data_IF_375728709376
#
_entry.id   IF_375728709376
#
_cell.length_a   1.000
_cell.length_b   1.000
_cell.length_c   1.000
_cell.angle_alpha   90.00
_cell.angle_beta   90.00
_cell.angle_gamma   90.00
#
_symmetry.space_group_name_H-M   'P 1'
#
loop_
_entity.id
_entity.type
_entity.pdbx_description
1 polymer ?
#
# COMPACT_ATOMS: atom_id res chain seq x y z
N UNK A 1 10.93 14.08 -9.73
CA UNK A 1 10.97 13.99 -7.86
C UNK A 1 10.85 12.53 -7.39
N UNK A 2 11.86 11.92 -7.05
CA UNK A 2 11.38 10.60 -6.52
C UNK A 2 11.58 11.05 -4.83
N UNK A 3 10.35 9.92 -4.52
CA UNK A 3 9.81 10.29 -3.32
C UNK A 3 9.71 9.46 -2.63
N UNK A 4 10.36 8.73 -1.34
CA UNK A 4 10.59 7.11 -0.67
C UNK A 4 9.79 7.14 0.25
N UNK A 5 8.98 8.27 0.82
CA UNK A 5 8.25 8.49 2.21
C UNK A 5 7.48 9.35 1.91
N UNK A 6 5.79 8.97 2.27
CA UNK A 6 4.47 9.58 1.25
C UNK A 6 3.29 9.43 2.78
N UNK A 7 2.64 10.65 3.24
CA UNK A 7 1.54 10.04 3.91
C UNK A 7 0.20 10.34 3.61
N UNK A 8 -0.65 9.78 3.60
CA UNK A 8 -1.89 9.62 2.88
C UNK A 8 -3.12 9.11 4.20
N UNK A 9 -4.03 9.50 3.73
CA UNK A 9 -5.48 9.21 4.51
C UNK A 9 -6.12 8.22 4.35
N UNK A 10 -6.76 6.64 4.33
CA UNK A 10 -7.55 6.06 4.38
C UNK A 10 -9.18 5.83 4.88
N UNK A 11 -10.08 5.60 3.88
CA UNK A 11 -11.45 5.29 4.54
C UNK A 11 -12.39 4.62 3.58
N UNK A 12 -12.26 3.38 4.31
CA UNK A 12 -13.32 2.46 3.85
C UNK A 12 -14.63 3.17 3.78
N UNK A 13 -15.39 1.97 2.58
CA UNK A 13 -16.94 2.45 2.73
C UNK A 13 -17.39 2.47 3.94
N UNK A 14 -18.49 3.00 4.12
CA UNK A 14 -19.63 3.08 5.05
C UNK A 14 -20.90 1.60 4.55
N UNK A 15 -20.74 1.18 5.78
CA UNK A 15 -21.62 0.18 5.27
C UNK A 15 -23.29 0.82 4.64
N UNK A 16 -23.74 0.01 3.78
CA UNK A 16 -25.30 0.45 3.80
C UNK A 16 -26.93 -0.18 4.72
N UNK A 17 -27.33 0.97 5.12
CA UNK A 17 -28.38 0.80 5.96
C UNK A 17 -29.73 -0.17 5.62
N UNK A 18 -30.05 -1.22 6.73
CA UNK A 18 -31.05 -2.14 6.32
C UNK A 18 -32.52 -0.89 6.32
N UNK A 19 -33.15 -1.32 5.65
CA UNK A 19 -34.38 -0.78 5.36
C UNK A 19 -35.56 -1.30 6.55
N UNK A 20 -36.61 -0.34 7.18
CA UNK A 20 -37.45 -0.51 7.51
C UNK A 20 -38.57 -0.04 6.23
N UNK A 21 -39.50 -1.51 6.09
CA UNK A 21 -40.61 -1.74 5.04
C UNK A 21 -41.78 -2.36 5.02
N UNK A 22 -42.86 -2.38 4.67
CA UNK A 22 -43.88 -3.03 4.84
C UNK A 22 -44.40 -3.19 3.30
N UNK A 23 -44.74 -4.59 3.03
CA UNK A 23 -45.68 -4.46 1.66
C UNK A 23 -47.21 -4.08 1.81
N UNK A 24 -47.43 -3.66 0.57
CA UNK A 24 -48.59 -2.68 0.53
C UNK A 24 -49.09 -2.91 -0.88
N UNK A 25 -50.24 -3.73 -1.12
CA UNK A 25 -51.03 -4.49 -2.05
C UNK A 25 -52.28 -3.65 -1.97
N UNK A 26 -52.95 -3.93 -3.16
CA UNK A 26 -54.52 -3.29 -3.39
C UNK A 26 -55.29 -4.49 -2.03
N UNK A 27 -56.16 -4.44 -1.00
CA UNK A 27 -57.22 -5.09 -0.93
C UNK A 27 -56.60 -5.57 0.57
N UNK A 28 -54.69 -5.77 0.91
CA UNK A 28 -54.17 -5.88 1.94
C UNK A 28 -53.83 -4.87 2.78
N UNK A 29 -55.46 -4.69 3.79
CA UNK A 29 -54.45 -3.58 4.90
C UNK A 29 -53.17 -3.54 5.77
N UNK A 30 -53.03 -4.52 5.57
CA UNK A 30 -51.84 -5.03 6.66
C UNK A 30 -50.73 -6.41 6.41
N UNK A 31 -49.80 -5.55 5.18
CA UNK A 31 -48.59 -6.40 4.44
C UNK A 31 -47.82 -6.47 5.53
N UNK A 32 -47.28 -7.74 5.43
CA UNK A 32 -45.68 -8.49 6.30
C UNK A 32 -44.61 -7.17 6.18
N UNK A 33 -43.55 -6.93 6.67
CA UNK A 33 -42.42 -6.48 6.38
C UNK A 33 -41.61 -7.23 5.06
N UNK A 34 -40.97 -5.77 4.49
CA UNK A 34 -40.20 -5.94 2.83
C UNK A 34 -39.16 -5.35 3.03
N UNK A 35 -38.52 -4.66 3.98
CA UNK A 35 -37.61 -3.89 4.36
C UNK A 35 -36.12 -5.22 3.99
N UNK A 36 -34.95 -4.94 2.74
CA UNK A 36 -33.78 -5.69 2.42
C UNK A 36 -33.04 -5.08 3.51
N UNK A 37 -31.86 -6.14 3.16
CA UNK A 37 -30.89 -5.02 4.62
C UNK A 37 -29.94 -4.50 3.10
N UNK A 38 -28.77 -3.56 4.00
CA UNK A 38 -27.64 -2.94 3.13
C UNK A 38 -26.80 -3.77 2.44
N UNK A 39 -25.55 -2.99 1.82
CA UNK A 39 -24.90 -3.82 0.91
C UNK A 39 -23.31 -3.58 2.08
N UNK A 40 -22.52 -4.46 2.03
CA UNK A 40 -21.30 -4.47 2.26
C UNK A 40 -20.51 -2.63 1.90
N UNK A 41 -19.98 -1.73 2.67
CA UNK A 41 -19.19 -1.29 1.95
C UNK A 41 -17.84 -1.43 1.64
N UNK A 42 -17.21 -1.00 0.64
CA UNK A 42 -16.03 -1.19 0.35
C UNK A 42 -14.55 -1.05 0.69
N UNK A 43 -13.70 -2.18 0.77
CA UNK A 43 -12.34 -2.21 1.79
C UNK A 43 -11.46 -1.26 0.57
N UNK A 44 -9.95 -1.10 1.84
CA UNK A 44 -8.86 0.01 1.23
C UNK A 44 -7.78 -1.27 1.21
N UNK A 45 -7.45 -1.82 -0.26
CA UNK A 45 -6.29 -2.58 -0.77
C UNK A 45 -5.31 -1.77 -0.99
N UNK A 46 -4.58 -2.21 0.47
CA UNK A 46 -2.84 -2.18 -0.87
C UNK A 46 -2.60 -3.22 -2.02
N UNK A 47 -2.00 -3.22 -2.55
CA UNK A 47 -1.26 -4.27 -3.70
C UNK A 47 0.00 -3.63 -3.75
N UNK A 48 1.29 -4.41 -3.72
CA UNK A 48 2.36 -4.08 -4.57
C UNK A 48 2.01 -4.65 -6.24
N UNK A 49 2.90 -3.23 -6.99
CA UNK A 49 3.17 -3.36 -8.32
C UNK A 49 4.64 -3.24 -9.04
N UNK A 50 4.97 -4.32 -9.28
CA UNK A 50 6.16 -3.69 -9.74
C UNK A 50 6.73 -3.19 -11.03
N UNK A 51 5.47 -2.24 -11.87
CA UNK A 51 5.82 -1.03 -12.65
C UNK A 51 6.02 -0.02 -12.08
N UNK A 52 5.35 0.14 -10.58
CA UNK A 52 5.36 1.29 -10.04
C UNK A 52 6.87 1.61 -9.35
N UNK A 53 7.48 2.55 -9.63
CA UNK A 53 9.07 2.70 -8.62
C UNK A 53 9.33 3.99 -7.73
N UNK A 54 7.92 4.95 -7.58
CA UNK A 54 8.27 5.82 -7.05
C UNK A 54 6.76 5.97 -5.86
N UNK A 55 6.85 6.67 -4.74
CA UNK A 55 5.64 7.10 -4.33
C UNK A 55 5.35 8.82 -4.35
N UNK A 56 5.53 8.87 -5.61
CA UNK A 56 4.62 10.18 -6.14
C UNK A 56 3.54 10.80 -6.06
N UNK A 57 2.90 9.84 -6.62
CA UNK A 57 1.28 9.80 -6.92
C UNK A 57 0.96 10.16 -5.34
N UNK A 58 1.42 9.39 -4.60
CA UNK A 58 0.80 9.80 -2.82
C UNK A 58 1.00 11.35 -2.48
N UNK A 59 1.87 11.94 -3.41
CA UNK A 59 1.86 13.23 -3.00
C UNK A 59 1.13 14.15 -3.73
N UNK A 60 0.61 14.00 -4.52
CA UNK A 60 -0.32 14.54 -5.39
C UNK A 60 -1.78 14.10 -4.79
N UNK A 61 -2.20 12.99 -4.61
CA UNK A 61 -3.40 12.54 -4.14
C UNK A 61 -3.39 12.15 -2.17
N UNK A 62 -3.43 12.90 -1.82
CA UNK A 62 -3.77 12.54 -0.46
C UNK A 62 -4.65 11.69 0.25
N UNK A 63 -6.10 11.65 -0.01
CA UNK A 63 -6.88 11.22 0.27
C UNK A 63 -7.89 9.83 -1.26
N UNK A 64 -7.61 8.76 -0.17
CA UNK A 64 -8.38 7.75 -0.59
C UNK A 64 -9.65 6.73 0.16
N UNK A 65 -10.51 6.77 -0.76
CA UNK A 65 -12.12 6.29 -0.05
C UNK A 65 -12.73 5.49 -0.66
N UNK A 66 -12.67 4.47 -0.12
CA UNK A 66 -13.72 3.31 -0.96
C UNK A 66 -15.12 3.47 -1.31
N UNK A 67 -15.82 3.00 -1.72
CA UNK A 67 -17.12 3.41 -2.21
C UNK A 67 -18.41 2.68 -1.01
N UNK A 68 -19.36 3.59 -0.65
CA UNK A 68 -19.84 3.03 0.55
C UNK A 68 -21.20 2.10 -0.17
N UNK A 69 -21.72 0.97 0.86
CA UNK A 69 -22.42 0.06 0.56
C UNK A 69 -23.69 0.94 0.45
N UNK A 70 -24.78 0.22 -0.37
CA UNK A 70 -26.36 1.01 -0.87
C UNK A 70 -26.85 0.67 -0.06
N UNK A 71 -28.28 1.59 0.84
CA UNK A 71 -28.94 0.81 1.72
C UNK A 71 -30.17 -0.56 0.94
N UNK A 72 -30.60 -0.81 1.74
CA UNK A 72 -31.40 -1.84 1.96
C UNK A 72 -32.87 -1.09 1.45
N UNK A 73 -33.70 -1.61 0.29
CA UNK A 73 -34.74 -1.25 -0.20
C UNK A 73 -36.37 -2.02 0.06
N UNK A 74 -37.12 -1.62 -0.37
CA UNK A 74 -38.50 -2.29 -0.20
C UNK A 74 -38.38 -3.66 -1.38
N UNK A 75 -39.24 -4.44 -1.29
CA UNK A 75 -39.99 -5.24 -1.93
C UNK A 75 -38.51 -6.38 -1.80
N UNK A 76 -37.99 -6.60 -0.20
CA UNK A 76 -36.89 -6.99 -0.01
C UNK A 76 -35.94 -7.35 -0.59
N UNK A 77 -35.70 -6.34 -1.46
CA UNK A 77 -34.25 -5.67 -2.17
C UNK A 77 -33.16 -5.32 -1.42
N UNK A 78 -31.70 -6.43 -1.36
CA UNK A 78 -30.75 -5.93 -1.07
C UNK A 78 -29.46 -4.94 -1.37
N UNK A 79 -29.12 -4.12 -0.97
CA UNK A 79 -28.38 -3.16 -1.43
C UNK A 79 -26.88 -3.64 -1.86
N UNK A 80 -26.83 -3.51 -2.74
CA UNK A 80 -25.48 -3.35 -3.36
C UNK A 80 -24.47 -3.27 -2.82
N UNK A 81 -23.18 -3.95 -2.97
CA UNK A 81 -21.81 -3.73 -2.07
C UNK A 81 -21.14 -2.80 -2.83
N UNK A 82 -20.28 -1.89 -2.05
CA UNK A 82 -19.56 -0.77 -2.62
C UNK A 82 -18.36 -1.35 -3.13
N UNK A 83 -17.77 -1.22 -3.39
CA UNK A 83 -16.38 -0.86 -4.60
C UNK A 83 -15.27 -0.84 -3.83
N UNK A 84 -14.81 -2.04 -3.57
CA UNK A 84 -13.17 -2.08 -3.30
C UNK A 84 -11.89 -0.94 -3.78
N UNK A 85 -11.47 -0.25 -3.11
CA UNK A 85 -10.56 0.29 -3.60
C UNK A 85 -9.10 0.00 -3.31
N UNK A 86 -8.39 -0.69 -4.41
CA UNK A 86 -6.89 -1.24 -4.63
C UNK A 86 -6.15 0.13 -4.82
N UNK A 87 -5.20 0.60 -3.62
CA UNK A 87 -4.34 1.45 -4.23
C UNK A 87 -3.10 0.41 -3.81
N UNK A 88 -2.31 0.81 -5.57
CA UNK A 88 -1.16 0.22 -5.84
C UNK A 88 0.07 1.05 -5.35
N UNK A 89 1.17 -0.06 -5.08
CA UNK A 89 2.78 0.66 -4.43
C UNK A 89 3.90 0.25 -5.06
N UNK A 90 4.54 0.75 -5.27
CA UNK A 90 6.35 0.13 -5.68
C UNK A 90 6.11 -1.18 -4.72
N UNK A 91 6.88 -1.93 -5.42
CA UNK A 91 7.03 -3.49 -4.15
C UNK A 91 8.46 -2.72 -3.58
N UNK A 92 8.42 -3.47 -2.31
CA UNK A 92 9.65 -3.01 -1.18
C UNK A 92 8.48 -1.71 -0.21
N UNK A 93 7.18 -1.63 -0.86
CA UNK A 93 6.93 -0.39 0.38
C UNK A 93 6.04 -1.30 1.67
N UNK A 94 6.61 -0.17 2.93
CA UNK A 94 5.88 -0.87 4.28
C UNK A 94 5.06 0.32 4.37
N UNK A 95 3.64 -0.07 4.57
CA UNK A 95 2.69 0.77 5.22
C UNK A 95 2.63 0.43 6.80
N UNK A 96 3.03 1.57 7.60
CA UNK A 96 2.77 2.06 8.47
C UNK A 96 1.72 2.27 9.11
N UNK A 97 1.33 2.58 10.48
CA UNK A 97 -0.28 2.85 10.45
C UNK A 97 0.52 4.21 11.67
N UNK A 98 -0.40 5.42 11.09
CA UNK A 98 0.51 6.73 11.88
C UNK A 98 0.33 6.91 13.40
N UNK A 99 -1.16 6.41 14.11
CA UNK A 99 -1.20 6.77 14.65
C UNK A 99 -0.40 5.74 16.26
N UNK A 100 -0.62 4.74 15.64
CA UNK A 100 0.51 3.58 16.77
C UNK A 100 1.88 3.59 16.06
N UNK A 101 2.03 3.98 15.47
CA UNK A 101 3.78 3.50 14.72
C UNK A 101 3.90 2.18 14.29
N UNK A 102 2.99 1.46 14.22
CA UNK A 102 2.29 -0.35 14.14
C UNK A 102 2.85 -0.69 12.45
N UNK A 103 4.20 -1.57 12.06
CA UNK A 103 3.85 -1.74 10.54
C UNK A 103 2.65 -2.83 10.90
N UNK A 104 1.91 -2.19 9.71
CA UNK A 104 0.45 -2.87 9.46
C UNK A 104 1.33 -4.32 8.29
N UNK A 105 1.81 -4.27 6.98
CA UNK A 105 2.29 -5.20 6.56
C UNK A 105 3.77 -4.16 5.52
N UNK A 106 4.43 -5.76 5.70
CA UNK A 106 5.73 -4.93 4.14
C UNK A 106 5.67 -5.96 2.72
N UNK A 107 5.12 -4.92 1.87
CA UNK A 107 5.26 -5.41 0.54
C UNK A 107 6.15 -5.78 -0.16
N UNK A 108 6.73 -6.96 -0.34
CA UNK A 108 8.04 -7.52 -0.57
C UNK A 108 8.01 -8.24 -1.99
N UNK A 109 6.56 -8.63 -2.73
CA UNK A 109 6.40 -9.23 -3.81
C UNK A 109 5.65 -8.92 -4.79
N UNK A 110 6.07 -8.50 -6.05
CA UNK A 110 4.70 -8.17 -6.80
C UNK A 110 3.35 -8.86 -7.28
N UNK A 111 2.49 -8.36 -6.88
CA UNK A 111 1.04 -8.76 -6.78
C UNK A 111 0.56 -9.09 -5.34
N UNK A 112 1.69 -9.04 -4.47
CA UNK A 112 1.17 -8.81 -2.24
C UNK A 112 0.10 -8.13 -2.38
N UNK A 113 -0.67 -8.24 -1.81
CA UNK A 113 -1.76 -7.68 -1.14
C UNK A 113 -2.44 -7.93 0.25
N UNK A 114 -2.62 -6.82 0.61
CA UNK A 114 -3.69 -6.39 1.91
C UNK A 114 -5.13 -5.35 2.14
N UNK A 115 -5.50 -6.17 3.49
CA UNK A 115 -6.60 -5.10 3.44
C UNK A 115 -6.30 -3.93 4.65
N UNK A 116 -6.28 -2.73 4.60
CA UNK A 116 -5.75 -1.95 5.40
C UNK A 116 -6.85 -1.00 6.25
N UNK A 117 -7.78 -1.28 5.44
CA UNK A 117 -9.00 -0.70 6.05
C UNK A 117 -10.45 -1.73 5.80
N UNK A 118 -11.19 -2.15 6.61
CA UNK A 118 -12.05 -2.95 5.93
C UNK A 118 -13.44 -1.87 6.01
N UNK A 119 -14.06 -2.43 5.39
CA UNK A 119 -15.20 -1.79 5.13
C UNK A 119 -16.21 -1.99 6.16
N UNK A 120 -17.39 -1.38 5.87
CA UNK A 120 -18.68 -1.24 7.18
C UNK A 120 -19.66 -2.32 6.63
N UNK A 121 -19.68 -3.28 7.75
CA UNK A 121 -20.85 -4.44 7.61
C UNK A 121 -22.43 -3.65 7.13
N UNK A 122 -23.29 -4.64 5.94
CA UNK A 122 -24.51 -3.80 5.95
C UNK A 122 -25.36 -4.44 6.94
N UNK A 123 -26.27 -3.44 7.38
CA UNK A 123 -27.17 -3.20 8.16
C UNK A 123 -28.58 -3.94 7.86
N UNK A 124 -28.88 -4.74 8.79
CA UNK A 124 -30.07 -5.84 8.56
C UNK A 124 -31.63 -4.76 8.54
N UNK A 125 -32.29 -5.61 6.96
CA UNK A 125 -33.76 -4.69 7.26
C UNK A 125 -34.28 -5.45 8.21
N UNK A 126 -35.59 -5.14 8.40
CA UNK A 126 -36.68 -5.59 9.39
C UNK A 126 -37.24 -7.31 9.18
N UNK A 127 -37.26 -7.22 7.47
CA UNK A 127 -37.63 -8.80 7.71
C UNK A 127 -36.49 -9.34 8.05
N UNK A 128 -35.64 -9.36 8.52
CA UNK A 128 -34.30 -10.39 9.41
C UNK A 128 -34.95 -10.44 10.72
N UNK A 129 -35.52 -9.62 11.18
CA UNK A 129 -36.13 -9.36 12.75
C UNK A 129 -37.52 -9.89 12.79
N UNK A 130 -37.94 -10.95 11.89
CA UNK A 130 -39.69 -11.38 12.11
C UNK A 130 -39.32 -12.63 12.54
N UNK A 131 -39.55 -12.91 13.59
CA UNK A 131 -40.33 -13.98 14.78
C UNK A 131 -41.87 -14.69 14.75
N UNK A 132 -42.01 -15.98 15.06
CA UNK A 132 -43.56 -16.30 15.61
C UNK A 132 -43.65 -15.01 16.31
N UNK A 133 -43.25 -14.60 17.26
CA UNK A 133 -44.34 -13.54 17.95
C UNK A 133 -43.84 -12.22 17.72
N UNK A 134 -43.32 -11.62 16.83
CA UNK A 134 -42.88 -10.54 16.22
C UNK A 134 -43.35 -10.54 14.63
N UNK A 135 -43.89 -10.47 14.28
CA UNK A 135 -44.82 -10.57 12.78
C UNK A 135 -44.10 -8.94 12.03
N UNK A 136 -44.58 -8.23 12.68
CA UNK A 136 -44.06 -6.66 12.39
C UNK A 136 -43.28 -5.92 12.73
N UNK A 137 -41.70 -6.41 12.57
CA UNK A 137 -40.54 -5.24 13.46
C UNK A 137 -40.56 -3.98 12.29
N UNK A 138 -40.33 -2.85 13.51
CA UNK A 138 -40.82 -1.58 12.85
C UNK A 138 -39.05 -0.81 13.23
N UNK A 139 -37.95 -1.78 13.13
CA UNK A 139 -36.64 -1.33 12.93
C UNK A 139 -35.82 -2.05 12.23
N UNK A 140 -34.96 -1.50 12.11
CA UNK A 140 -33.42 -1.78 11.49
C UNK A 140 -32.36 -1.58 11.51
N UNK A 141 -31.15 -2.64 11.47
CA UNK A 141 -30.43 -2.12 11.81
C UNK A 141 -29.10 -1.24 10.77
N UNK A 142 -28.52 0.02 11.17
CA UNK A 142 -27.88 0.59 10.88
C UNK A 142 -26.47 0.15 10.05
N UNK A 143 -26.12 1.05 8.89
CA UNK A 143 -25.04 0.02 8.56
C UNK A 143 -23.62 0.17 9.39
N UNK A 144 -22.87 -0.26 9.52
CA UNK A 144 -21.34 -0.38 10.03
C UNK A 144 -20.85 1.20 9.58
N UNK A 145 -20.00 1.57 10.54
CA UNK A 145 -19.35 2.62 10.44
C UNK A 145 -18.06 2.42 9.49
N UNK A 146 -17.67 3.14 8.44
CA UNK A 146 -16.41 3.51 7.57
C UNK A 146 -15.34 3.57 9.24
N UNK A 147 -14.51 2.86 8.98
CA UNK A 147 -12.60 2.95 8.96
C UNK A 147 -11.75 4.34 8.89
N UNK A 148 -11.48 5.04 9.34
CA UNK A 148 -10.63 5.96 9.17
C UNK A 148 -9.80 5.79 9.58
N UNK A 149 -8.11 6.08 8.76
CA UNK A 149 -6.77 5.75 9.27
C UNK A 149 -5.49 6.73 8.94
N UNK A 150 -4.86 7.45 9.19
CA UNK A 150 -3.94 8.14 8.41
C UNK A 150 -2.23 7.38 8.34
N UNK A 151 -1.54 6.90 7.10
CA UNK A 151 -1.13 5.62 6.82
C UNK A 151 0.47 6.31 6.46
N UNK A 152 1.64 6.27 6.58
CA UNK A 152 3.16 6.59 6.44
C UNK A 152 3.12 5.26 4.98
N UNK A 153 3.52 5.60 3.99
CA UNK A 153 3.96 4.79 3.24
C UNK A 153 5.48 4.66 3.09
N UNK A 154 6.68 3.55 3.22
CA UNK A 154 7.60 4.41 3.38
C UNK A 154 8.28 3.28 2.74
N UNK A 155 8.89 2.93 1.75
CA UNK A 155 9.83 2.09 0.87
C UNK A 155 11.37 1.54 1.18
N UNK A 156 11.45 0.79 1.63
CA UNK A 156 12.61 -0.31 1.44
C UNK A 156 13.36 -0.45 0.37
N UNK A 157 13.81 0.80 0.42
CA UNK A 157 14.74 0.83 -0.95
C UNK A 157 16.34 -0.06 -1.14
N UNK A 158 16.35 -0.58 -2.44
CA UNK A 158 17.20 -1.07 -2.89
C UNK A 158 17.31 -0.94 -4.14
N UNK A 159 18.70 0.14 -3.97
CA UNK A 159 18.71 0.63 -5.46
C UNK A 159 18.33 -0.09 -6.43
N UNK A 160 17.93 0.44 -7.61
CA UNK A 160 17.57 -0.06 -8.91
C UNK A 160 18.89 -0.33 -9.80
N UNK A 161 20.05 0.59 -9.36
CA UNK A 161 21.26 0.21 -10.03
C UNK A 161 22.28 0.14 -8.42
N UNK A 162 23.27 -0.70 -9.26
CA UNK A 162 24.34 -0.37 -8.26
C UNK A 162 25.88 -0.46 -9.18
N UNK A 163 26.59 0.41 -8.62
CA UNK A 163 28.34 0.91 -8.87
C UNK A 163 28.94 -0.17 -8.37
N UNK A 164 29.99 -0.72 -9.37
CA UNK A 164 30.86 -1.56 -8.93
C UNK A 164 32.19 -1.53 -9.16
N UNK A 165 33.20 -1.76 -8.35
CA UNK A 165 34.54 -1.41 -9.19
C UNK A 165 35.12 -1.39 -8.05
N UNK A 166 37.02 -1.40 -7.76
CA UNK A 166 38.28 -0.96 -7.23
C UNK A 166 37.68 0.12 -6.12
N UNK A 167 37.87 0.63 -4.89
CA UNK A 167 38.29 1.83 -4.15
C UNK A 167 39.26 2.90 -5.22
N UNK A 168 38.39 4.17 -5.01
CA UNK A 168 38.96 5.04 -5.95
C UNK A 168 38.81 5.07 -7.40
N UNK A 169 38.30 4.03 -7.98
CA UNK A 169 37.80 4.21 -9.87
C UNK A 169 36.32 5.59 -9.73
N UNK A 170 36.41 6.08 -8.98
CA UNK A 170 35.38 7.34 -9.54
C UNK A 170 34.10 7.49 -9.16
N UNK A 171 33.72 6.04 -8.53
CA UNK A 171 32.35 5.71 -7.87
C UNK A 171 31.54 6.74 -7.55
N UNK A 172 32.07 6.78 -6.30
CA UNK A 172 31.39 8.72 -5.38
C UNK A 172 31.03 9.64 -6.94
N UNK A 173 31.70 9.94 -7.80
CA UNK A 173 32.52 10.90 -8.20
C UNK A 173 31.09 10.30 -9.06
N UNK A 174 31.07 9.40 -9.90
CA UNK A 174 29.43 9.38 -10.86
C UNK A 174 28.17 9.46 -9.69
N UNK A 175 28.00 8.53 -9.13
CA UNK A 175 26.83 8.76 -8.17
C UNK A 175 26.69 10.19 -7.72
N UNK A 176 27.22 11.32 -7.59
CA UNK A 176 27.26 12.69 -6.84
C UNK A 176 26.98 13.26 -8.24
N UNK A 177 27.76 12.68 -9.77
CA UNK A 177 26.85 13.57 -10.94
C UNK A 177 25.60 13.50 -11.51
N UNK A 178 25.67 12.17 -11.19
CA UNK A 178 24.45 11.53 -11.96
C UNK A 178 22.95 11.92 -11.32
N UNK A 179 22.86 12.05 -9.68
CA UNK A 179 22.14 12.22 -8.88
C UNK A 179 22.02 13.89 -8.59
N UNK A 180 20.63 14.34 -8.92
CA UNK A 180 20.12 15.73 -8.46
C UNK A 180 20.40 15.93 -7.02
N UNK A 181 20.19 14.59 -6.17
CA UNK A 181 20.34 15.52 -4.70
C UNK A 181 21.36 15.09 -4.23
N UNK A 182 22.03 15.74 -3.01
CA UNK A 182 23.43 15.34 -2.79
C UNK A 182 22.83 13.66 -2.07
N UNK A 183 23.63 12.96 -2.27
CA UNK A 183 23.79 11.19 -2.37
C UNK A 183 23.31 11.28 -0.70
N UNK A 184 22.08 10.35 -0.21
CA UNK A 184 21.57 9.84 0.93
C UNK A 184 22.19 9.19 1.69
N UNK A 185 22.82 9.21 2.70
CA UNK A 185 23.47 7.64 3.59
C UNK A 185 22.37 7.40 4.36
N UNK A 186 22.17 6.57 3.79
CA UNK A 186 21.27 5.54 4.23
C UNK A 186 21.78 4.20 5.22
N UNK A 187 20.76 4.40 7.01
CA UNK A 187 21.22 3.46 7.76
C UNK A 187 20.00 2.00 7.77
N UNK A 188 20.51 1.36 7.00
CA UNK A 188 19.49 0.06 6.82
C UNK A 188 19.99 -0.88 7.80
N UNK A 189 19.25 -1.61 8.70
CA UNK A 189 19.66 -2.48 10.00
C UNK A 189 20.03 -3.93 9.60
N UNK A 190 20.77 -4.21 8.12
CA UNK A 190 21.01 -4.60 7.78
C UNK A 190 21.86 -4.68 6.81
N UNK A 191 22.29 -3.54 6.45
CA UNK A 191 24.10 -3.00 6.14
C UNK A 191 24.88 -3.09 6.99
N UNK A 192 26.22 -3.49 6.99
CA UNK A 192 27.05 -3.58 7.58
C UNK A 192 28.11 -2.19 7.75
N UNK A 193 28.02 -1.95 6.19
CA UNK A 193 28.36 -0.35 5.57
C UNK A 193 27.46 0.37 4.88
N UNK A 194 27.10 1.42 5.75
CA UNK A 194 25.60 2.29 4.83
C UNK A 194 26.32 2.78 3.72
N UNK A 195 25.26 2.43 2.72
CA UNK A 195 25.88 2.53 0.88
C UNK A 195 25.40 3.99 0.96
N UNK A 196 26.08 4.63 -0.14
CA UNK A 196 25.61 5.84 -0.88
C UNK A 196 24.64 5.78 -1.59
N UNK A 197 23.17 6.06 -1.47
CA UNK A 197 22.78 6.12 -2.11
C UNK A 197 22.11 7.47 -2.81
N UNK A 198 22.08 7.57 -4.31
CA UNK A 198 21.26 8.88 -4.55
C UNK A 198 20.24 8.72 -5.85
N UNK A 199 19.00 9.56 -5.94
CA UNK A 199 17.88 9.86 -6.82
C UNK A 199 18.51 9.82 -8.62
N UNK A 200 18.61 9.18 -9.33
CA UNK A 200 18.95 9.70 -10.72
C UNK A 200 17.26 10.23 -11.23
N UNK A 201 17.57 11.16 -11.87
CA UNK A 201 15.93 11.33 -12.58
C UNK A 201 16.34 11.77 -13.82
N UNK A 202 15.43 11.09 -14.65
CA UNK A 202 15.38 11.09 -16.39
C UNK A 202 14.08 11.01 -16.88
N UNK A 203 14.15 12.49 -17.41
CA UNK A 203 12.93 13.02 -17.92
C UNK A 203 11.15 12.81 -16.88
N UNK A 204 10.32 11.92 -16.89
CA UNK A 204 9.14 11.99 -16.43
C UNK A 204 9.55 10.73 -15.23
N UNK A 205 10.70 9.83 -15.58
CA UNK A 205 11.39 8.50 -14.61
C UNK A 205 12.01 8.83 -13.79
N UNK A 206 12.41 8.08 -12.52
CA UNK A 206 13.45 7.97 -12.06
C UNK A 206 14.04 6.64 -11.29
N UNK A 207 15.29 6.68 -11.04
CA UNK A 207 15.47 5.32 -10.36
C UNK A 207 16.57 5.79 -9.24
N UNK A 208 16.90 5.02 -8.53
CA UNK A 208 17.62 4.48 -7.46
C UNK A 208 19.19 4.32 -7.17
N UNK A 209 20.34 4.71 -7.32
CA UNK A 209 21.55 4.55 -7.68
C UNK A 209 22.72 4.29 -6.49
N UNK A 210 23.21 3.14 -6.21
CA UNK A 210 23.89 2.92 -4.89
C UNK A 210 25.68 2.48 -5.56
N UNK A 211 26.10 3.28 -4.91
CA UNK A 211 27.66 2.66 -4.71
C UNK A 211 27.56 1.78 -3.69
N UNK A 212 28.25 0.74 -4.15
CA UNK A 212 27.85 -0.81 -3.68
C UNK A 212 29.83 -0.53 -3.04
N UNK A 213 30.10 0.14 -1.70
CA UNK A 213 31.69 -0.08 -1.32
C UNK A 213 31.64 -1.66 -1.19
N UNK A 214 32.57 -1.80 -1.40
CA UNK A 214 32.92 -3.26 -0.90
C UNK A 214 32.30 -4.91 -1.28
N UNK A 215 32.69 -4.52 -2.47
CA UNK A 215 33.06 -5.55 -3.22
C UNK A 215 34.56 -6.02 -3.13
N UNK A 216 35.03 -5.93 -1.82
CA UNK A 216 36.38 -6.06 -1.95
C UNK A 216 36.48 -7.83 -1.48
N UNK A 217 38.34 -7.95 -1.52
CA UNK A 217 38.37 -9.43 -1.48
C UNK A 217 38.10 -9.92 -0.50
N UNK A 218 38.18 -11.36 -0.11
CA UNK A 218 37.43 -12.24 0.63
C UNK A 218 36.09 -11.84 1.19
N UNK A 219 34.87 -11.05 0.66
CA UNK A 219 33.31 -11.09 0.94
C UNK A 219 32.99 -12.63 1.00
N UNK A 220 33.51 -13.61 0.71
CA UNK A 220 32.74 -15.03 0.73
C UNK A 220 33.69 -15.50 1.68
N UNK A 221 34.55 -15.15 2.63
CA UNK A 221 35.63 -15.86 3.60
C UNK A 221 34.55 -15.98 4.70
N UNK A 222 33.60 -15.20 5.26
CA UNK A 222 32.73 -16.01 5.71
C UNK A 222 32.47 -15.32 7.73
N UNK A 223 32.24 -13.81 7.78
CA UNK A 223 31.46 -13.65 8.19
C UNK A 223 30.20 -13.53 8.66
N UNK A 224 29.67 -13.75 8.03
CA UNK A 224 28.16 -13.75 7.76
C UNK A 224 27.54 -12.18 7.57
N UNK A 225 28.14 -11.35 7.11
CA UNK A 225 27.76 -10.21 6.82
C UNK A 225 28.13 -10.09 5.06
N UNK A 226 29.11 -10.44 4.44
CA UNK A 226 28.76 -10.45 2.90
C UNK A 226 27.32 -11.08 2.41
N UNK A 227 26.86 -12.11 2.67
CA UNK A 227 25.84 -13.22 2.15
C UNK A 227 24.82 -11.84 2.41
N UNK A 228 24.31 -11.63 3.58
CA UNK A 228 23.08 -10.23 3.94
C UNK A 228 23.35 -9.16 2.67
N UNK A 229 24.56 -8.74 2.65
CA UNK A 229 24.54 -7.58 1.74
C UNK A 229 24.33 -8.17 0.25
N UNK A 230 24.69 -9.14 -0.33
CA UNK A 230 24.77 -9.67 -1.43
C UNK A 230 23.28 -10.22 -1.79
N UNK A 231 22.28 -10.53 -0.70
CA UNK A 231 20.86 -10.40 -0.96
C UNK A 231 20.42 -8.90 -1.33
N UNK A 232 20.73 -7.74 -0.64
CA UNK A 232 20.80 -6.54 -1.24
C UNK A 232 20.67 -6.20 -2.53
N UNK A 233 22.25 -6.63 -2.72
CA UNK A 233 22.43 -6.29 -3.99
C UNK A 233 21.64 -7.17 -5.11
N UNK A 234 21.08 -8.13 -4.68
CA UNK A 234 20.38 -8.81 -5.68
C UNK A 234 19.02 -8.42 -6.22
N UNK A 235 18.27 -7.54 -5.65
CA UNK A 235 17.43 -6.78 -5.63
C UNK A 235 17.83 -5.12 -6.59
N UNK A 236 19.42 -5.27 -6.97
CA UNK A 236 19.87 -4.29 -8.29
C UNK A 236 19.31 -4.98 -9.38
N UNK A 237 18.51 -4.26 -10.13
CA UNK A 237 18.40 -4.63 -11.26
C UNK A 237 19.57 -4.73 -12.90
N UNK A 238 20.44 -3.66 -12.13
CA UNK A 238 21.51 -3.50 -12.71
C UNK A 238 22.65 -3.15 -12.25
N UNK A 239 23.84 -3.52 -12.76
CA UNK A 239 25.07 -3.21 -12.07
C UNK A 239 25.75 -2.40 -13.47
N UNK A 240 26.61 -1.53 -12.80
CA UNK A 240 27.34 -0.51 -13.71
C UNK A 240 28.98 -1.09 -12.96
N UNK A 241 29.84 -1.80 -13.72
CA UNK A 241 31.35 -1.72 -13.43
C UNK A 241 32.10 -1.01 -14.09
N UNK A 242 32.58 -0.13 -12.98
CA UNK A 242 33.31 1.31 -12.78
C UNK A 242 35.00 0.55 -13.02
N UNK A 243 35.33 0.92 -14.10
CA UNK A 243 36.55 0.47 -14.25
C UNK A 243 37.82 1.77 -14.58
N UNK A 244 38.54 1.68 -13.77
CA UNK A 244 39.68 3.10 -14.51
C UNK A 244 40.57 2.84 -15.78
N UNK A 245 40.50 3.47 -16.43
CA UNK A 245 41.36 3.24 -18.01
C UNK A 245 43.07 4.19 -18.19
N UNK A 246 43.62 4.57 -17.16
CA UNK A 246 44.42 5.17 -16.37
C UNK A 246 45.62 4.26 -15.99
N UNK A 247 45.48 3.26 -15.92
CA UNK A 247 46.09 2.22 -15.53
C UNK A 247 47.24 2.53 -14.30
N UNK A 248 47.01 3.63 -13.47
CA UNK A 248 47.82 4.27 -12.68
C UNK A 248 47.72 3.65 -11.51
N UNK A 249 48.27 2.98 -10.89
CA UNK A 249 48.05 2.22 -9.28
C UNK A 249 48.29 3.43 -8.35
#
# INVERSE_FOLDING_TARGET
MFVDRAKIHIKSGKGGNGAVSFRREPFVPEGGPDGGDGGKGGDIIFMADENLRTLMDFRYRRKYEAENGQDGMKKKKYGKNGQDLVIKVPVGTMVIDEESGALMKDLTKNGQSFVAAKGGRGGKGNVKYTTSTRQAPNFAEAGGQPKERTVILEMKLIADVGLVGFPNVGKSTILSVATKARPKIANYHFTTIEPNLGVVEMFDTGFVMADIAGIIEGAHEGAGLGHKFLKHIERTRVLIHVVDVSGSE
#
